data_IF_850689313240
#
_entry.id   IF_850689313240
#
_cell.length_a   1.000
_cell.length_b   1.000
_cell.length_c   1.000
_cell.angle_alpha   90.00
_cell.angle_beta   90.00
_cell.angle_gamma   90.00
#
_symmetry.space_group_name_H-M   'P 1'
#
loop_
_entity.id
_entity.type
_entity.pdbx_description
1 polymer ?
#
# COMPACT_ATOMS: atom_id res chain seq x y z
N UNK A 1 31.20 7.06 38.08
CA UNK A 1 30.70 6.88 36.39
C UNK A 1 31.43 5.53 36.52
N UNK A 2 30.33 4.31 36.87
CA UNK A 2 30.77 3.05 36.71
C UNK A 2 30.69 2.19 35.43
N UNK A 3 31.55 1.33 34.80
CA UNK A 3 32.06 0.64 34.05
C UNK A 3 30.15 0.14 33.31
N UNK A 4 29.33 -0.13 34.63
CA UNK A 4 28.19 -1.00 34.04
C UNK A 4 27.26 0.60 33.36
N UNK A 5 27.49 1.45 33.18
CA UNK A 5 26.71 2.69 32.08
C UNK A 5 27.44 2.62 30.34
N UNK A 6 28.88 2.19 31.29
CA UNK A 6 29.27 2.32 29.54
C UNK A 6 28.65 0.79 28.50
N UNK A 7 28.41 -0.24 29.51
CA UNK A 7 28.65 -1.47 28.57
C UNK A 7 26.98 -1.09 28.64
N UNK A 8 25.70 -0.64 28.83
CA UNK A 8 24.59 -0.13 28.61
C UNK A 8 24.32 0.51 27.64
N UNK A 9 25.44 1.40 26.98
CA UNK A 9 25.38 2.41 26.13
C UNK A 9 26.00 1.76 24.74
N UNK A 10 27.07 1.25 24.80
CA UNK A 10 27.46 0.35 23.92
C UNK A 10 26.32 -1.26 23.24
N UNK A 11 25.40 -1.60 24.05
CA UNK A 11 24.86 -2.40 24.08
C UNK A 11 23.91 -1.50 22.70
N UNK A 12 22.78 -0.72 23.52
CA UNK A 12 22.06 0.22 22.75
C UNK A 12 22.24 0.57 21.41
N UNK A 13 24.07 1.36 21.16
CA UNK A 13 24.20 1.40 19.98
C UNK A 13 24.35 0.26 19.07
N UNK A 14 25.02 -0.75 19.45
CA UNK A 14 25.02 -2.13 18.87
C UNK A 14 23.49 -2.39 18.22
N UNK A 15 22.95 -2.35 18.95
CA UNK A 15 21.09 -2.38 18.55
C UNK A 15 20.41 -1.84 17.50
N UNK A 16 20.86 -0.33 18.04
CA UNK A 16 20.44 0.43 16.46
C UNK A 16 21.28 0.27 15.29
N UNK A 17 22.15 -0.09 15.07
CA UNK A 17 23.09 0.07 13.85
C UNK A 17 22.60 -1.62 13.03
N UNK A 18 22.16 -2.69 14.11
CA UNK A 18 21.61 -3.58 13.65
C UNK A 18 20.06 -3.50 12.93
N UNK A 19 19.53 -2.73 13.63
CA UNK A 19 18.01 -2.32 13.63
C UNK A 19 18.38 -1.27 11.69
N UNK A 20 19.24 -0.77 12.42
CA UNK A 20 19.53 0.24 10.73
C UNK A 20 19.77 -0.56 9.22
N UNK A 21 20.71 -1.59 9.92
CA UNK A 21 21.56 -2.39 8.26
C UNK A 21 20.23 -2.98 7.86
N UNK A 22 19.21 -3.95 8.96
CA UNK A 22 18.36 -4.99 8.74
C UNK A 22 17.14 -4.20 8.00
N UNK A 23 17.07 -2.48 7.96
CA UNK A 23 16.16 -2.06 7.28
C UNK A 23 16.77 -1.09 5.88
N UNK A 24 17.85 -1.04 5.86
CA UNK A 24 18.55 -0.59 4.75
C UNK A 24 18.95 -2.29 3.70
N UNK A 25 19.08 -2.92 4.08
CA UNK A 25 19.41 -4.56 3.51
C UNK A 25 17.61 -4.80 3.25
N UNK A 26 16.94 -5.06 3.96
CA UNK A 26 15.15 -5.28 3.12
C UNK A 26 14.42 -3.95 2.04
N UNK A 27 15.32 -2.46 2.61
CA UNK A 27 15.24 -1.29 1.06
C UNK A 27 16.08 -1.99 -0.23
N UNK A 28 17.61 -2.36 0.19
CA UNK A 28 18.03 -2.75 -1.22
C UNK A 28 17.67 -4.11 -1.64
N UNK A 29 17.03 -5.24 -1.30
CA UNK A 29 16.48 -6.43 -1.76
C UNK A 29 14.77 -6.11 -2.55
N UNK A 30 14.49 -5.29 -2.62
CA UNK A 30 13.16 -4.86 -3.11
C UNK A 30 13.52 -5.20 -4.81
N UNK A 31 13.10 -5.62 -5.63
CA UNK A 31 13.20 -5.54 -6.81
C UNK A 31 12.80 -4.76 -7.86
N UNK A 32 13.99 -4.02 -8.25
CA UNK A 32 13.71 -1.78 -8.84
C UNK A 32 12.41 -2.03 -9.58
N UNK A 33 12.04 -3.43 -10.62
CA UNK A 33 11.19 -3.00 -11.13
C UNK A 33 9.49 -3.11 -10.79
N UNK A 34 9.23 -4.07 -10.25
CA UNK A 34 7.84 -3.88 -9.65
C UNK A 34 7.99 -2.51 -8.46
N UNK A 35 9.01 -2.24 -7.86
CA UNK A 35 8.68 -0.71 -7.22
C UNK A 35 8.54 0.35 -8.00
N UNK A 36 9.30 0.66 -8.95
CA UNK A 36 8.86 1.57 -10.15
C UNK A 36 7.79 1.67 -10.97
N UNK A 37 7.08 0.52 -10.83
CA UNK A 37 6.08 0.35 -11.30
C UNK A 37 4.73 0.94 -10.59
N UNK A 38 4.66 0.37 -9.14
CA UNK A 38 3.72 0.34 -8.35
C UNK A 38 3.75 1.70 -7.93
N UNK A 39 5.57 2.53 -7.84
CA UNK A 39 5.19 3.87 -7.30
C UNK A 39 4.39 4.70 -8.64
N UNK A 40 4.65 4.29 -9.77
CA UNK A 40 4.10 5.20 -10.94
C UNK A 40 2.52 5.41 -11.61
N UNK A 41 2.40 3.79 -11.07
CA UNK A 41 0.59 3.39 -10.86
C UNK A 41 -0.05 4.30 -9.41
N UNK A 42 0.57 4.31 -8.37
CA UNK A 42 0.18 5.01 -7.40
C UNK A 42 0.15 6.43 -7.71
N UNK A 43 1.13 6.94 -7.98
CA UNK A 43 1.11 8.66 -8.51
C UNK A 43 0.23 8.49 -10.18
N UNK A 44 -0.20 7.61 -10.46
CA UNK A 44 -1.46 7.96 -11.81
C UNK A 44 -0.75 8.20 -13.12
N UNK A 45 0.88 7.32 -13.02
CA UNK A 45 1.28 7.78 -14.04
C UNK A 45 1.89 6.32 -15.29
N UNK A 46 2.12 6.36 -16.38
CA UNK A 46 2.52 5.53 -17.09
C UNK A 46 4.11 4.33 -17.18
N UNK A 47 3.75 2.99 -16.98
CA UNK A 47 4.99 2.70 -16.25
C UNK A 47 5.30 1.52 -17.45
N UNK A 48 6.39 1.12 -17.63
CA UNK A 48 6.91 0.03 -18.76
C UNK A 48 8.21 -0.91 -17.92
N UNK A 49 7.98 -1.87 -18.23
CA UNK A 49 8.86 -2.98 -17.68
C UNK A 49 9.10 -4.02 -18.64
N UNK A 50 10.37 -4.20 -18.96
CA UNK A 50 11.40 -4.74 -19.96
C UNK A 50 10.67 -6.62 -20.44
N UNK A 51 10.20 -7.16 -18.57
CA UNK A 51 10.19 -8.37 -18.44
C UNK A 51 8.44 -8.50 -17.59
N UNK A 52 7.24 -9.10 -18.41
CA UNK A 52 6.46 -9.13 -18.07
C UNK A 52 6.29 -9.49 -16.57
N UNK A 53 5.76 -8.19 -15.70
CA UNK A 53 5.07 -8.70 -13.99
C UNK A 53 3.64 -9.44 -14.08
N UNK A 54 3.83 -10.03 -12.98
CA UNK A 54 2.35 -10.78 -12.48
C UNK A 54 1.89 -9.70 -11.85
N UNK A 55 0.36 -9.61 -11.80
CA UNK A 55 -0.68 -8.29 -11.18
C UNK A 55 -1.55 -9.05 -10.34
N UNK A 56 -1.25 -8.80 -8.92
CA UNK A 56 -2.16 -9.33 -7.88
C UNK A 56 -3.27 -8.67 -7.24
N UNK A 57 -4.53 -8.70 -7.70
CA UNK A 57 -5.52 -8.10 -6.99
C UNK A 57 -6.46 -8.69 -5.59
N UNK A 58 -5.91 -7.51 -4.39
CA UNK A 58 -6.55 -7.84 -3.18
C UNK A 58 -7.63 -7.14 -3.34
N UNK A 59 -8.94 -8.02 -2.05
CA UNK A 59 -10.24 -7.15 -1.99
C UNK A 59 -10.38 -6.72 -0.41
N UNK A 60 -9.99 -5.36 -0.29
CA UNK A 60 -9.72 -4.88 0.96
C UNK A 60 -11.14 -4.00 1.42
N UNK A 61 -10.96 -3.26 2.41
CA UNK A 61 -11.96 -2.49 2.73
C UNK A 61 -11.06 -1.54 3.77
N UNK A 62 -11.39 -0.25 4.13
CA UNK A 62 -11.25 0.48 4.88
C UNK A 62 -12.82 0.59 6.15
N UNK A 63 -12.36 0.34 7.17
CA UNK A 63 -13.36 0.18 8.52
C UNK A 63 -13.19 1.31 9.25
N UNK A 64 -14.24 1.93 9.87
CA UNK A 64 -14.24 3.22 11.18
C UNK A 64 -14.76 2.81 12.40
N UNK A 65 -13.44 2.39 13.31
CA UNK A 65 -13.33 1.80 14.38
C UNK A 65 -12.06 3.05 15.40
N UNK A 66 -12.81 3.35 16.36
CA UNK A 66 -12.03 4.07 17.47
C UNK A 66 -12.05 5.41 16.74
N UNK A 67 -12.49 6.31 16.11
CA UNK A 67 -12.13 7.25 15.48
C UNK A 67 -11.45 7.41 14.51
N UNK A 68 -10.71 6.36 14.10
CA UNK A 68 -9.85 6.30 13.08
C UNK A 68 -10.35 5.14 11.87
N UNK A 69 -9.76 5.52 10.66
CA UNK A 69 -10.24 4.25 9.55
C UNK A 69 -8.58 3.58 9.48
N UNK A 70 -9.02 2.11 9.28
CA UNK A 70 -8.13 1.33 9.18
C UNK A 70 -8.47 0.20 8.15
N UNK A 71 -7.49 -0.49 7.36
CA UNK A 71 -7.69 -1.43 6.37
C UNK A 71 -7.88 -2.19 6.86
N UNK A 72 -8.50 -3.69 6.29
CA UNK A 72 -9.04 -4.72 6.76
C UNK A 72 -9.56 -5.48 5.61
N UNK A 73 -9.36 -6.82 5.98
CA UNK A 73 -9.77 -8.15 4.97
C UNK A 73 -10.87 -8.19 4.80
N UNK A 74 -11.55 -7.59 5.56
CA UNK A 74 -13.11 -7.72 6.28
C UNK A 74 -14.41 -6.80 6.75
N UNK A 75 -15.40 -6.80 5.76
CA UNK A 75 -16.27 -5.62 6.28
C UNK A 75 -16.81 -5.78 7.27
N UNK A 76 -17.23 -4.34 7.91
CA UNK A 76 -18.07 -4.60 9.16
C UNK A 76 -18.77 -3.54 9.11
N UNK A 77 -19.61 -3.02 9.99
CA UNK A 77 -20.83 -2.62 10.15
C UNK A 77 -20.63 -0.88 9.41
N UNK A 78 -19.24 -0.27 9.82
CA UNK A 78 -18.80 1.12 9.37
C UNK A 78 -17.35 0.73 8.45
N UNK A 79 -17.92 -0.54 7.60
CA UNK A 79 -16.90 -0.62 6.36
C UNK A 79 -17.51 0.41 5.45
N UNK A 80 -15.86 0.63 4.39
CA UNK A 80 -16.43 0.69 3.06
C UNK A 80 -17.52 0.03 2.04
N UNK A 81 -17.40 0.26 0.68
CA UNK A 81 -17.46 -0.38 -0.13
C UNK A 81 -16.52 -1.25 -0.23
N UNK A 82 -16.53 -2.71 -0.80
CA UNK A 82 -15.31 -3.43 -0.88
C UNK A 82 -14.05 -2.64 -2.24
N UNK A 83 -12.93 -2.31 -1.38
CA UNK A 83 -11.77 -1.70 -2.24
C UNK A 83 -10.69 -3.03 -2.90
N UNK A 84 -9.79 -2.19 -3.84
CA UNK A 84 -9.07 -3.12 -4.32
C UNK A 84 -7.60 -2.78 -4.02
N UNK A 85 -6.34 -3.49 -3.68
CA UNK A 85 -5.35 -2.90 -3.44
C UNK A 85 -4.70 -4.08 -4.92
N UNK A 86 -3.63 -3.36 -5.58
CA UNK A 86 -2.63 -4.40 -6.16
C UNK A 86 -1.08 -4.27 -5.94
N UNK A 87 -0.87 -5.50 -6.30
CA UNK A 87 0.56 -6.38 -6.33
C UNK A 87 1.13 -6.69 -7.50
N UNK A 88 2.43 -5.88 -8.15
CA UNK A 88 3.25 -6.02 -8.96
C UNK A 88 4.21 -6.86 -8.34
N UNK A 89 4.81 -7.67 -9.47
CA UNK A 89 5.70 -8.72 -9.06
C UNK A 89 4.81 -10.09 -8.75
N UNK A 90 6.34 -10.78 -7.69
CA UNK A 90 6.41 -11.79 -7.08
C UNK A 90 5.43 -11.73 -5.72
N UNK A 91 4.23 -11.60 -5.44
CA UNK A 91 3.37 -10.90 -4.31
C UNK A 91 2.94 -12.40 -3.32
N UNK A 92 2.95 -12.43 -2.40
CA UNK A 92 2.10 -13.15 -1.61
C UNK A 92 0.43 -13.61 -1.81
N UNK A 93 0.47 -14.73 -1.62
CA UNK A 93 -1.13 -14.57 -1.83
C UNK A 93 -2.55 -13.87 -0.46
N UNK A 94 -1.91 -13.41 0.52
CA UNK A 94 -2.29 -12.40 1.30
C UNK A 94 -1.44 -11.42 1.82
N UNK A 95 -2.53 -10.11 2.18
CA UNK A 95 -1.47 -8.80 2.42
C UNK A 95 -2.42 -9.02 4.38
N UNK A 96 -2.44 -9.89 4.81
CA UNK A 96 -2.88 -10.12 6.33
C UNK A 96 -1.95 -8.68 7.13
N UNK A 97 -0.44 -8.84 6.91
CA UNK A 97 0.34 -8.04 7.73
C UNK A 97 0.33 -6.23 7.22
N UNK A 98 -0.43 -5.71 6.61
CA UNK A 98 -0.61 -4.77 5.88
C UNK A 98 -2.25 -3.88 6.54
N UNK A 99 -3.16 -5.21 7.23
CA UNK A 99 -4.18 -4.66 7.37
C UNK A 99 -4.07 -3.64 9.16
N UNK A 100 -5.20 -2.81 9.45
CA UNK A 100 -5.05 -2.26 10.93
C UNK A 100 -3.96 -1.11 10.91
N UNK A 101 -4.37 -0.23 9.75
CA UNK A 101 -3.74 0.98 9.68
C UNK A 101 -4.08 1.37 8.36
N UNK A 102 -4.18 2.95 8.28
CA UNK A 102 -4.81 4.10 7.02
C UNK A 102 -3.73 3.87 6.27
N UNK A 103 -3.87 4.42 5.13
CA UNK A 103 -2.62 4.74 4.52
C UNK A 103 -3.39 6.35 3.13
N UNK A 104 -2.37 7.33 3.28
CA UNK A 104 -2.46 8.56 2.48
C UNK A 104 -2.36 8.05 1.30
N UNK A 105 -2.61 9.00 0.66
CA UNK A 105 -1.67 9.50 -0.86
C UNK A 105 -0.21 9.57 -0.96
N UNK A 106 0.44 8.87 -1.52
CA UNK A 106 2.11 9.14 -1.81
C UNK A 106 2.67 8.59 -0.61
N UNK A 107 1.93 7.55 0.30
CA UNK A 107 2.42 6.53 1.23
C UNK A 107 2.09 5.29 1.11
N UNK A 108 0.88 5.11 0.23
CA UNK A 108 0.14 4.12 -0.17
C UNK A 108 0.79 2.74 -0.86
N UNK A 109 2.40 2.99 -1.26
CA UNK A 109 3.35 1.87 -1.28
C UNK A 109 3.95 1.01 -0.62
N UNK A 110 3.90 -0.40 -0.76
CA UNK A 110 4.41 -0.95 0.19
C UNK A 110 5.41 -2.50 -0.05
N UNK A 111 6.45 -1.96 -0.18
CA UNK A 111 7.27 -3.00 -0.87
C UNK A 111 8.08 -4.63 -0.18
N UNK A 112 7.47 -5.89 -0.42
CA UNK A 112 7.51 -7.26 0.22
C UNK A 112 8.95 -7.64 -0.68
N UNK A 113 9.72 -8.32 -0.54
CA UNK A 113 11.10 -8.76 -1.15
C UNK A 113 10.56 -9.15 -2.54
N UNK A 114 10.40 -8.71 -3.61
CA UNK A 114 10.24 -9.28 -4.65
C UNK A 114 8.88 -8.89 -5.51
N UNK A 115 8.32 -7.99 -4.66
CA UNK A 115 6.81 -7.77 -4.54
C UNK A 115 6.24 -5.89 -4.40
N UNK A 116 5.49 -5.58 -4.84
CA UNK A 116 5.22 -3.67 -4.49
C UNK A 116 4.02 -3.68 -4.84
N UNK A 117 3.29 -3.49 -3.75
CA UNK A 117 1.69 -3.28 -3.64
C UNK A 117 1.58 -1.79 -3.62
N UNK A 118 0.41 -1.55 -4.25
CA UNK A 118 -0.24 0.05 -3.84
C UNK A 118 -2.16 0.10 -3.24
N UNK A 119 -1.74 0.28 -2.27
CA UNK A 119 -2.75 0.20 -1.68
C UNK A 119 -3.88 1.21 -1.60
N UNK A 120 -5.18 1.03 -1.44
CA UNK A 120 -6.13 1.98 -1.17
C UNK A 120 -6.04 3.02 -0.05
N UNK A 121 -6.00 4.29 -0.72
CA UNK A 121 -5.38 5.74 0.23
C UNK A 121 -6.51 6.13 0.90
N UNK A 122 -7.08 6.62 2.08
CA UNK A 122 -8.18 7.52 2.31
C UNK A 122 -7.58 8.84 3.16
N UNK A 123 -8.83 9.91 2.33
CA UNK A 123 -8.58 11.77 2.86
C UNK A 123 -9.73 11.73 3.43
N UNK A 124 -9.61 12.46 4.98
CA UNK A 124 -10.13 13.24 5.51
C UNK A 124 -10.40 14.69 5.23
N UNK A 125 -11.40 15.71 4.02
CA UNK A 125 -11.14 16.54 4.46
C UNK A 125 -12.48 17.03 3.84
N UNK A 126 -13.83 17.11 4.59
CA UNK A 126 -15.04 17.42 4.58
C UNK A 126 -15.99 15.98 3.85
N UNK A 127 -15.58 16.01 2.42
CA UNK A 127 -15.74 14.42 1.98
C UNK A 127 -14.95 13.36 2.33
N UNK A 128 -15.12 12.25 2.45
CA UNK A 128 -14.16 10.88 2.67
C UNK A 128 -13.79 10.62 1.30
N UNK A 129 -12.20 11.22 0.66
CA UNK A 129 -12.15 10.60 -0.50
C UNK A 129 -11.73 9.30 -0.46
N UNK A 130 -11.86 8.48 -1.13
CA UNK A 130 -11.04 7.15 -0.91
C UNK A 130 -10.67 6.59 -2.38
N UNK A 131 -9.51 6.34 -2.86
CA UNK A 131 -8.72 6.14 -3.77
C UNK A 131 -8.10 4.79 -4.16
N UNK A 132 -8.82 3.27 -5.40
CA UNK A 132 -8.53 2.16 -5.05
C UNK A 132 -8.26 1.72 -6.54
N UNK A 133 -7.08 0.71 -6.55
CA UNK A 133 -6.35 0.79 -8.15
C UNK A 133 -7.03 -1.11 -8.11
N UNK A 134 -7.39 -0.90 -9.53
CA UNK A 134 -8.59 -2.28 -10.29
C UNK A 134 -7.37 -2.52 -11.35
N UNK A 135 -6.66 -3.32 -11.16
CA UNK A 135 -5.96 -4.37 -12.77
C UNK A 135 -6.99 -4.64 -13.34
N UNK A 136 -6.83 -4.37 -14.60
CA UNK A 136 -7.65 -5.65 -15.62
C UNK A 136 -6.75 -6.03 -16.49
N UNK A 137 -5.49 -6.39 -16.21
CA UNK A 137 -4.41 -7.48 -16.91
C UNK A 137 -4.05 -8.53 -15.06
N UNK A 138 -3.64 -9.54 -15.61
CA UNK A 138 -3.25 -10.32 -14.47
C UNK A 138 -1.62 -10.68 -14.95
N UNK A 139 -0.88 -10.41 -15.71
CA UNK A 139 0.34 -9.60 -16.27
C UNK A 139 0.38 -8.64 -17.31
N UNK A 140 1.94 -8.10 -17.74
CA UNK A 140 1.75 -7.05 -18.23
C UNK A 140 3.32 -6.41 -18.17
N UNK A 141 3.49 -5.69 -19.24
CA UNK A 141 5.00 -4.65 -19.55
C UNK A 141 4.68 -3.29 -20.20
N UNK A 142 3.75 -2.99 -20.13
CA UNK A 142 3.15 -1.70 -20.53
C UNK A 142 1.97 -1.58 -19.32
N UNK A 143 2.01 -0.67 -18.42
CA UNK A 143 0.76 0.28 -17.28
C UNK A 143 0.47 1.35 -18.04
N UNK A 144 -0.89 1.32 -17.76
CA UNK A 144 -1.51 2.93 -18.00
C UNK A 144 -2.52 2.64 -17.33
N UNK A 145 -2.68 3.78 -16.38
CA UNK A 145 -3.88 4.24 -15.27
C UNK A 145 -4.67 5.19 -15.97
N UNK A 146 -6.05 5.23 -15.90
CA UNK A 146 -7.22 6.15 -16.13
C UNK A 146 -8.25 6.09 -14.75
N UNK A 147 -7.99 7.47 -14.70
CA UNK A 147 -8.99 7.88 -13.27
C UNK A 147 -10.67 7.88 -13.76
N UNK A 148 -11.37 6.91 -12.86
CA UNK A 148 -12.76 7.26 -13.10
C UNK A 148 -12.80 7.25 -11.50
N UNK A 149 -14.21 8.84 -11.30
CA UNK A 149 -14.51 9.17 -10.32
C UNK A 149 -16.31 8.80 -9.75
N UNK A 150 -16.51 8.84 -8.68
CA UNK A 150 -18.23 8.30 -8.33
C UNK A 150 -18.40 8.88 -6.92
N UNK A 151 -19.32 9.32 -6.86
CA UNK A 151 -19.53 9.91 -5.34
C UNK A 151 -20.81 9.24 -5.17
N UNK A 152 -20.80 8.69 -3.63
CA UNK A 152 -22.19 7.82 -3.18
C UNK A 152 -22.19 8.16 -1.72
N UNK A 153 -23.32 8.36 -1.43
CA UNK A 153 -24.05 8.36 0.15
C UNK A 153 -24.18 7.06 0.40
N UNK A 154 -23.40 6.52 1.84
CA UNK A 154 -23.52 5.57 2.35
C UNK A 154 -23.49 5.46 3.77
N UNK A 155 -24.34 5.14 4.40
CA UNK A 155 -25.18 5.38 5.34
C UNK A 155 -24.78 6.96 6.16
N UNK A 156 -25.27 7.85 5.43
CA UNK A 156 -25.23 9.12 5.72
C UNK A 156 -24.21 9.57 5.73
N UNK A 157 -22.93 8.83 4.99
CA UNK A 157 -21.27 9.60 4.90
C UNK A 157 -21.36 9.75 3.68
N UNK A 158 -20.72 10.99 2.61
CA UNK A 158 -20.89 10.98 1.56
C UNK A 158 -19.28 10.54 1.49
N UNK A 159 -19.19 9.74 0.44
CA UNK A 159 -17.81 9.39 -0.19
C UNK A 159 -17.54 9.92 -1.58
N UNK A 160 -16.07 10.68 -2.11
CA UNK A 160 -15.96 10.46 -3.05
C UNK A 160 -14.83 9.45 -3.35
N UNK A 161 -15.61 7.71 -4.40
CA UNK A 161 -14.56 6.90 -4.30
C UNK A 161 -13.73 7.43 -5.97
N UNK A 162 -12.66 7.93 -6.23
CA UNK A 162 -11.85 7.34 -6.87
C UNK A 162 -11.19 6.17 -7.31
N UNK A 163 -11.51 5.71 -8.78
CA UNK A 163 -11.13 4.37 -9.44
C UNK A 163 -9.63 4.61 -10.31
N UNK A 164 -8.55 4.14 -9.39
CA UNK A 164 -7.47 4.01 -10.34
C UNK A 164 -7.79 2.62 -11.40
N UNK A 165 -7.84 2.74 -13.06
CA UNK A 165 -8.31 1.34 -13.29
C UNK A 165 -6.71 1.26 -14.35
N UNK A 166 -6.29 -0.05 -14.26
CA UNK A 166 -4.85 0.04 -14.33
C UNK A 166 -5.08 -0.80 -15.78
N UNK A 167 -4.68 -0.33 -16.96
CA UNK A 167 -4.24 -1.41 -18.10
C UNK A 167 -3.54 -1.60 -18.64
N UNK A 168 -3.08 -2.91 -19.15
CA UNK A 168 -1.82 -3.22 -19.43
C UNK A 168 -2.28 -4.71 -20.51
#
# INVERSE_FOLDING_TARGET
MTIRYLTALIAAVALTLVVAVVVANALQNANPIPKMVAIAVAGESEAKAETPLSVVKYGVYYVYEGGKWALSGSPSGTSTPKLYAVGFGNCPADISGLYGRAYAPGSNVVHVTGCSIVLPSIVEGGVITVTHYVPMCATGTDFRTEVAEQYFTYKGVQFRVRLVIIRC
#
